data_IF_730583306725
#
_entry.id   IF_730583306725
#
_cell.length_a   1.000
_cell.length_b   1.000
_cell.length_c   1.000
_cell.angle_alpha   90.00
_cell.angle_beta   90.00
_cell.angle_gamma   90.00
#
_symmetry.space_group_name_H-M   'P 1'
#
loop_
_entity.id
_entity.type
_entity.pdbx_description
1 polymer ?
#
# COMPACT_ATOMS: atom_id res chain seq x y z
N UNK A 1 -7.13 -23.68 -13.11
CA UNK A 1 -5.94 -22.74 -12.52
C UNK A 1 -4.62 -23.34 -12.58
N UNK A 2 -4.21 -22.84 -13.85
CA UNK A 2 -2.65 -23.05 -13.97
C UNK A 2 -1.60 -22.04 -14.74
N UNK A 3 -2.07 -20.83 -14.86
CA UNK A 3 -2.16 -19.38 -15.62
C UNK A 3 -1.39 -18.16 -14.97
N UNK A 4 -1.92 -18.12 -13.83
CA UNK A 4 -1.43 -16.78 -12.75
C UNK A 4 -0.06 -17.42 -11.99
N UNK A 5 0.29 -18.62 -11.80
CA UNK A 5 1.48 -18.80 -11.27
C UNK A 5 2.89 -18.24 -11.94
N UNK A 6 2.31 -17.85 -13.63
CA UNK A 6 3.63 -18.33 -14.66
C UNK A 6 4.41 -16.12 -14.34
N UNK A 7 3.19 -15.67 -14.94
CA UNK A 7 3.55 -14.48 -14.37
C UNK A 7 4.56 -13.57 -13.58
N UNK A 8 4.75 -14.40 -12.04
CA UNK A 8 4.81 -13.85 -11.16
C UNK A 8 6.45 -13.92 -10.82
N UNK A 9 6.89 -14.93 -12.11
CA UNK A 9 8.46 -15.71 -11.95
C UNK A 9 8.96 -14.71 -13.05
N UNK A 10 8.97 -14.08 -14.04
CA UNK A 10 9.30 -13.25 -15.09
C UNK A 10 10.49 -12.22 -14.17
N UNK A 11 9.53 -11.61 -14.09
CA UNK A 11 9.86 -10.44 -13.54
C UNK A 11 11.06 -10.59 -12.22
N UNK A 12 10.75 -10.98 -11.20
CA UNK A 12 11.97 -11.59 -10.19
C UNK A 12 12.69 -12.43 -10.47
N UNK A 13 12.93 -13.15 -11.46
CA UNK A 13 14.08 -13.97 -11.82
C UNK A 13 15.17 -13.49 -12.66
N UNK A 14 15.07 -12.21 -13.25
CA UNK A 14 16.07 -11.68 -13.86
C UNK A 14 16.68 -10.70 -12.65
N UNK A 15 16.39 -10.27 -11.74
CA UNK A 15 16.87 -9.35 -10.77
C UNK A 15 17.61 -10.48 -9.13
N UNK A 16 17.47 -11.72 -9.39
CA UNK A 16 18.06 -12.82 -8.76
C UNK A 16 19.81 -12.98 -8.77
N UNK A 17 20.53 -11.56 -7.86
CA UNK A 17 21.05 -11.84 -7.40
C UNK A 17 21.46 -12.97 -6.31
N UNK A 18 22.07 -14.05 -6.26
CA UNK A 18 22.07 -15.50 -5.47
C UNK A 18 21.50 -15.12 -3.65
N UNK A 19 21.26 -14.26 -3.58
CA UNK A 19 20.96 -14.26 -2.40
C UNK A 19 19.48 -13.40 -1.99
N UNK A 20 18.17 -14.39 -2.02
CA UNK A 20 17.17 -14.07 -1.95
C UNK A 20 16.68 -12.56 -0.90
N UNK A 21 15.82 -12.05 -0.54
CA UNK A 21 15.92 -11.17 0.33
C UNK A 21 15.28 -11.74 1.59
N UNK A 22 16.20 -11.52 2.42
CA UNK A 22 16.06 -12.35 4.06
C UNK A 22 14.86 -11.43 5.11
N UNK A 23 14.91 -10.69 4.62
CA UNK A 23 14.05 -9.21 5.41
C UNK A 23 13.05 -8.97 4.59
N UNK A 24 11.65 -8.36 5.38
CA UNK A 24 10.65 -7.79 4.29
C UNK A 24 10.12 -7.07 5.52
N UNK A 25 9.43 -5.67 4.95
CA UNK A 25 8.95 -5.04 5.53
C UNK A 25 7.99 -4.13 4.88
N UNK A 26 6.95 -4.38 5.42
CA UNK A 26 5.30 -3.85 4.70
C UNK A 26 4.67 -2.46 5.21
N UNK A 27 4.12 -1.69 4.27
CA UNK A 27 2.84 -0.48 4.39
C UNK A 27 2.06 -1.22 3.63
N UNK A 28 0.83 -0.27 4.24
CA UNK A 28 -0.22 -0.33 3.10
C UNK A 28 -2.01 -0.62 3.95
N UNK A 29 -2.28 -0.99 3.41
CA UNK A 29 -4.25 -1.31 4.14
C UNK A 29 -4.57 -2.65 4.60
N UNK A 30 -5.72 -2.68 4.43
CA UNK A 30 -6.01 -4.43 4.34
C UNK A 30 -5.78 -5.33 3.80
N UNK A 31 -5.29 -5.31 2.27
CA UNK A 31 -4.74 -6.19 1.73
C UNK A 31 -3.64 -6.68 2.63
N UNK A 32 -2.97 -5.93 3.34
CA UNK A 32 -1.64 -6.20 3.51
C UNK A 32 -1.06 -6.20 5.07
N UNK A 33 -2.31 -5.81 5.44
CA UNK A 33 -2.63 -6.07 7.13
C UNK A 33 -2.75 -7.49 7.59
N UNK A 34 -2.33 -7.35 8.32
CA UNK A 34 -1.66 -9.42 9.03
C UNK A 34 -2.45 -8.59 10.34
N UNK A 35 -2.72 -7.79 11.12
CA UNK A 35 -3.67 -7.60 12.17
C UNK A 35 -3.67 -6.61 13.19
N UNK A 36 -2.66 -5.34 12.73
CA UNK A 36 -2.64 -4.01 13.47
C UNK A 36 -3.54 -3.73 13.71
N UNK A 37 -4.85 -3.33 12.84
CA UNK A 37 -6.03 -2.76 12.93
C UNK A 37 -6.67 -3.42 14.14
N UNK A 38 -6.64 -4.78 14.36
CA UNK A 38 -6.93 -5.78 15.52
C UNK A 38 -6.75 -5.73 16.88
N UNK A 39 -5.43 -5.51 16.48
CA UNK A 39 -4.23 -5.76 17.90
C UNK A 39 -4.63 -4.67 18.65
N UNK A 40 -4.04 -5.32 20.30
CA UNK A 40 -4.19 -3.97 21.55
C UNK A 40 -3.57 -4.25 22.48
N UNK A 41 -2.99 -3.74 23.64
CA UNK A 41 -2.38 -4.45 24.89
C UNK A 41 -2.92 -5.56 25.53
N UNK A 42 -4.55 -5.51 25.66
CA UNK A 42 -5.38 -6.59 26.01
C UNK A 42 -5.99 -7.80 25.35
N UNK A 43 -5.28 -7.26 24.27
CA UNK A 43 -5.46 -8.81 23.44
C UNK A 43 -4.73 -9.68 23.00
N UNK A 44 -4.19 -10.57 23.88
CA UNK A 44 -2.93 -11.71 23.79
C UNK A 44 -3.31 -12.63 22.44
N UNK A 45 -4.17 -12.76 22.28
CA UNK A 45 -4.71 -13.78 21.67
C UNK A 45 -4.98 -13.70 19.95
N UNK A 46 -4.02 -12.77 19.32
CA UNK A 46 -4.30 -11.94 18.24
C UNK A 46 -4.29 -13.00 16.92
N UNK A 47 -4.73 -14.21 15.99
CA UNK A 47 -4.77 -14.94 15.57
C UNK A 47 -4.30 -13.64 14.32
N UNK A 48 -2.83 -13.80 13.35
CA UNK A 48 -2.22 -13.07 12.50
C UNK A 48 -3.31 -13.17 11.22
N UNK A 49 -3.64 -12.49 10.11
CA UNK A 49 -4.60 -12.78 9.19
C UNK A 49 -3.17 -13.27 8.04
N UNK A 50 -3.68 -14.02 7.45
CA UNK A 50 -3.08 -14.85 6.48
C UNK A 50 -3.07 -13.81 5.28
N UNK A 51 -2.40 -12.96 4.89
CA UNK A 51 -2.61 -11.92 3.73
C UNK A 51 -1.64 -12.30 2.15
N UNK A 52 -1.54 -11.87 1.34
CA UNK A 52 -0.62 -11.93 0.80
C UNK A 52 0.97 -11.76 0.76
N UNK A 53 1.08 -10.73 1.64
CA UNK A 53 2.56 -10.81 2.03
C UNK A 53 2.76 -11.90 3.29
N UNK A 54 1.90 -12.26 3.96
CA UNK A 54 2.26 -13.45 4.89
C UNK A 54 2.90 -14.44 3.97
N UNK A 55 2.21 -14.97 2.54
CA UNK A 55 2.44 -15.97 1.65
C UNK A 55 4.23 -15.87 1.48
N UNK A 56 3.98 -14.74 0.79
CA UNK A 56 5.31 -14.23 0.47
C UNK A 56 6.35 -14.47 1.46
N UNK A 57 6.42 -13.64 2.52
CA UNK A 57 7.13 -14.36 3.79
C UNK A 57 7.55 -16.00 3.93
N UNK A 58 6.58 -16.45 3.50
CA UNK A 58 6.43 -17.80 3.97
C UNK A 58 7.55 -18.95 3.32
N UNK A 59 8.31 -19.87 3.78
CA UNK A 59 9.04 -20.97 4.13
C UNK A 59 9.03 -21.20 2.12
N UNK A 60 8.15 -21.49 1.98
CA UNK A 60 7.71 -21.61 0.48
C UNK A 60 8.20 -20.53 -0.38
N UNK A 61 8.45 -19.35 -0.16
CA UNK A 61 8.74 -17.94 -0.91
C UNK A 61 10.20 -17.64 -0.46
N UNK A 62 9.98 -16.66 0.42
CA UNK A 62 10.86 -15.66 1.20
C UNK A 62 11.86 -16.45 2.40
N UNK A 63 10.81 -17.21 3.22
CA UNK A 63 11.62 -17.81 4.32
C UNK A 63 11.40 -16.39 5.63
N UNK A 64 11.01 -15.63 5.53
CA UNK A 64 11.64 -14.85 6.12
C UNK A 64 10.66 -14.63 7.94
N UNK A 65 11.18 -15.59 8.45
CA UNK A 65 10.98 -16.06 9.78
C UNK A 65 9.93 -15.41 10.99
N UNK A 66 10.33 -14.07 11.21
CA UNK A 66 10.07 -13.23 12.23
C UNK A 66 9.15 -12.15 11.04
N UNK A 67 8.57 -12.41 10.42
CA UNK A 67 7.21 -11.25 9.76
C UNK A 67 6.52 -11.11 10.39
N UNK A 68 6.02 -10.65 11.06
CA UNK A 68 4.57 -10.26 12.12
C UNK A 68 4.32 -8.74 11.50
N UNK A 69 3.03 -8.24 12.64
CA UNK A 69 2.14 -7.29 12.75
C UNK A 69 3.50 -6.16 13.55
N UNK A 70 3.75 -4.79 13.16
CA UNK A 70 4.53 -3.58 13.80
C UNK A 70 3.96 -3.48 15.23
N UNK A 71 2.64 -3.35 15.33
CA UNK A 71 1.73 -2.62 16.23
C UNK A 71 1.51 -1.39 15.85
N UNK A 72 0.67 -0.55 16.34
CA UNK A 72 0.22 0.70 16.37
C UNK A 72 1.10 1.62 17.28
N UNK A 73 0.55 3.04 17.22
CA UNK A 73 0.84 4.19 17.99
C UNK A 73 0.74 3.66 19.65
N UNK A 74 1.83 3.66 20.24
CA UNK A 74 1.96 3.92 21.91
C UNK A 74 2.05 2.39 22.05
N UNK A 75 2.42 1.39 20.96
CA UNK A 75 2.29 0.12 21.43
C UNK A 75 3.31 -0.83 20.36
N UNK A 76 4.60 -1.09 20.55
CA UNK A 76 5.22 -1.89 19.66
C UNK A 76 5.72 -3.20 19.84
N UNK A 77 5.36 -4.66 18.80
CA UNK A 77 5.45 -5.90 19.19
C UNK A 77 6.74 -6.58 18.46
N UNK A 78 7.92 -5.49 17.25
CA UNK A 78 9.31 -5.66 17.27
C UNK A 78 8.88 -6.73 15.64
N UNK A 79 7.31 -6.15 14.89
CA UNK A 79 7.34 -6.68 13.86
C UNK A 79 7.68 -5.74 12.89
N UNK A 80 7.51 -6.11 11.50
CA UNK A 80 8.25 -5.67 10.16
C UNK A 80 6.93 -5.03 9.63
N UNK A 81 5.28 -5.63 9.65
CA UNK A 81 4.27 -5.27 8.80
C UNK A 81 3.98 -4.10 9.62
N UNK A 82 3.36 -2.40 8.87
CA UNK A 82 3.42 -1.76 9.59
C UNK A 82 1.70 -1.42 8.95
N UNK A 83 2.07 -2.33 8.16
CA UNK A 83 0.36 -2.01 7.67
C UNK A 83 -1.14 -1.82 8.16
N UNK A 84 -1.78 -0.90 7.77
CA UNK A 84 -2.95 -1.25 8.88
C UNK A 84 -4.27 -1.05 7.99
N UNK A 85 -5.62 -1.93 7.93
CA UNK A 85 -6.38 -1.84 7.53
C UNK A 85 -7.18 -0.55 7.13
N UNK A 86 -8.04 -0.37 6.46
CA UNK A 86 -8.76 1.17 6.12
C UNK A 86 -7.19 2.32 6.07
N UNK A 87 -6.09 2.28 5.71
CA UNK A 87 -5.43 3.26 5.45
C UNK A 87 -5.09 3.58 4.12
N UNK A 88 -5.69 4.88 4.26
CA UNK A 88 -5.29 6.44 3.12
C UNK A 88 -3.78 6.68 3.12
N UNK A 89 -3.70 7.00 1.97
CA UNK A 89 -2.09 8.04 1.88
C UNK A 89 -2.13 9.61 3.00
N UNK A 90 -1.17 10.04 3.16
CA UNK A 90 -1.08 10.96 3.71
C UNK A 90 -2.10 12.09 3.35
N UNK A 91 -1.68 12.61 1.62
CA UNK A 91 -2.83 13.17 1.26
C UNK A 91 -4.39 13.41 1.88
N UNK A 92 -5.08 11.72 1.50
CA UNK A 92 -6.35 12.03 1.89
C UNK A 92 -6.88 11.86 3.32
N UNK A 93 -5.25 11.31 4.02
CA UNK A 93 -5.81 11.99 5.47
C UNK A 93 -5.89 13.16 5.97
N UNK A 94 -5.28 13.89 5.42
CA UNK A 94 -4.91 15.87 5.20
C UNK A 94 -6.23 16.70 5.00
N UNK A 95 -7.40 15.54 4.62
CA UNK A 95 -8.58 15.83 4.33
C UNK A 95 -9.89 15.71 4.91
N UNK A 96 -9.27 14.86 6.12
CA UNK A 96 -10.26 14.26 6.94
C UNK A 96 -10.78 12.96 6.51
N UNK A 97 -10.02 12.29 5.48
CA UNK A 97 -10.36 10.77 5.09
C UNK A 97 -10.05 9.95 5.87
N UNK A 98 -9.44 10.38 6.86
CA UNK A 98 -8.60 8.78 7.46
C UNK A 98 -9.70 8.29 8.40
N UNK A 99 -9.76 6.67 7.99
CA UNK A 99 -10.85 5.75 8.67
C UNK A 99 -9.94 4.72 9.38
N UNK A 100 -8.65 5.28 9.89
CA UNK A 100 -7.85 3.66 10.56
C UNK A 100 -6.97 4.49 11.77
N UNK A 101 -7.87 5.42 12.55
CA UNK A 101 -7.27 5.94 13.76
C UNK A 101 -6.30 6.65 13.76
N UNK A 102 -5.71 7.16 12.29
CA UNK A 102 -4.70 8.45 12.77
C UNK A 102 -3.49 7.21 11.69
N UNK A 103 -3.30 6.19 11.22
CA UNK A 103 -2.48 5.47 10.96
C UNK A 103 -2.25 5.63 9.26
N UNK A 104 -2.52 6.26 9.00
CA UNK A 104 -2.27 6.83 7.23
C UNK A 104 -0.65 6.50 7.03
N UNK A 105 -0.72 6.07 5.58
CA UNK A 105 1.05 5.97 4.96
C UNK A 105 2.09 6.62 5.51
N UNK A 106 1.83 8.30 5.75
CA UNK A 106 2.70 8.93 6.42
C UNK A 106 3.08 8.32 7.92
N UNK A 107 2.20 8.21 8.80
CA UNK A 107 2.37 7.39 9.87
C UNK A 107 2.78 6.06 9.80
N UNK A 108 2.75 4.98 9.21
CA UNK A 108 3.24 3.93 8.83
C UNK A 108 4.61 4.07 8.92
N UNK A 109 5.13 5.02 8.07
CA UNK A 109 6.67 5.00 7.43
C UNK A 109 7.58 5.77 8.10
N UNK A 110 7.00 7.54 8.34
CA UNK A 110 7.62 8.42 8.73
C UNK A 110 7.28 8.57 10.64
N UNK A 111 6.28 7.96 11.10
CA UNK A 111 6.06 8.11 12.55
C UNK A 111 6.44 6.86 12.91
N UNK A 112 6.77 5.78 12.57
CA UNK A 112 6.66 4.56 13.26
C UNK A 112 8.28 4.03 12.71
N UNK A 113 8.04 3.48 11.42
CA UNK A 113 9.07 2.85 10.62
C UNK A 113 10.65 3.24 10.84
N UNK A 114 10.58 5.03 9.91
CA UNK A 114 11.96 5.25 10.63
C UNK A 114 12.05 6.54 11.37
N UNK A 115 11.04 6.31 12.79
CA UNK A 115 11.15 6.65 13.92
C UNK A 115 12.21 6.26 14.99
N UNK A 116 13.11 6.17 15.34
CA UNK A 116 13.94 5.52 16.30
C UNK A 116 13.45 5.37 17.72
N UNK A 117 11.96 6.58 17.59
CA UNK A 117 11.31 6.83 19.08
C UNK A 117 10.51 5.08 18.99
N UNK A 118 9.79 4.61 17.93
CA UNK A 118 9.10 3.56 17.69
C UNK A 118 9.86 2.07 17.36
N UNK A 119 10.48 2.68 16.24
CA UNK A 119 11.33 1.40 15.50
C UNK A 119 12.94 0.82 16.31
N UNK A 120 12.66 0.37 17.41
CA UNK A 120 13.55 0.24 18.25
C UNK A 120 14.79 -0.51 17.53
N UNK A 121 14.41 -1.39 16.46
CA UNK A 121 15.32 -2.65 15.75
C UNK A 121 16.07 -1.46 14.43
N UNK A 122 15.49 -0.31 14.16
CA UNK A 122 16.16 0.92 13.14
C UNK A 122 15.72 0.37 11.72
N UNK A 123 16.54 0.75 10.83
CA UNK A 123 15.68 0.83 9.52
C UNK A 123 16.47 -0.47 8.33
N UNK A 124 15.32 -1.21 8.39
CA UNK A 124 16.30 -2.31 7.68
C UNK A 124 16.33 -1.78 6.22
N UNK A 125 17.68 -1.40 5.64
CA UNK A 125 18.18 -1.08 4.19
C UNK A 125 18.03 -1.68 3.60
N UNK A 126 18.58 -2.87 3.44
CA UNK A 126 19.01 -3.92 2.71
C UNK A 126 17.58 -4.67 2.38
N UNK A 127 16.49 -4.61 3.17
CA UNK A 127 15.37 -5.57 3.00
C UNK A 127 14.13 -5.13 2.10
N UNK A 128 13.16 -6.00 1.62
CA UNK A 128 11.89 -6.00 0.66
C UNK A 128 11.36 -5.00 1.07
N UNK A 129 10.73 -3.71 0.83
CA UNK A 129 9.91 -2.62 1.18
C UNK A 129 8.72 -2.84 -0.01
N UNK A 130 8.05 -3.47 0.76
CA UNK A 130 6.49 -3.65 0.27
C UNK A 130 5.56 -1.98 0.10
N UNK A 131 5.24 -1.54 -0.76
CA UNK A 131 4.54 -0.34 -0.38
C UNK A 131 3.24 -0.75 -1.27
N UNK A 132 1.71 -0.50 -0.54
CA UNK A 132 0.33 -1.06 -1.53
C UNK A 132 -0.87 0.24 -0.98
N UNK A 133 -1.09 1.02 -1.13
CA UNK A 133 -1.87 2.00 -0.43
C UNK A 133 -2.58 2.28 -2.00
N UNK A 134 -4.13 3.20 -1.36
CA UNK A 134 -4.01 3.98 -2.79
C UNK A 134 -5.88 3.32 -2.71
N UNK A 135 -6.14 2.54 -2.65
CA UNK A 135 -7.87 2.14 -2.94
C UNK A 135 -8.68 2.49 -2.06
N UNK A 136 -8.39 2.63 -0.38
CA UNK A 136 -9.54 3.77 0.33
C UNK A 136 -9.36 5.03 0.33
N UNK A 137 -8.13 5.68 -0.18
CA UNK A 137 -8.05 7.16 -0.92
C UNK A 137 -9.22 7.38 -2.00
N UNK A 138 -8.82 6.41 -3.47
CA UNK A 138 -10.28 6.23 -4.52
C UNK A 138 -11.51 5.88 -3.86
N UNK A 139 -11.85 4.81 -2.59
CA UNK A 139 -12.97 4.69 -2.49
C UNK A 139 -13.70 6.07 -1.22
N UNK A 140 -13.01 6.57 -0.60
CA UNK A 140 -13.37 7.76 0.38
C UNK A 140 -13.74 9.11 -0.93
N UNK A 141 -12.96 9.20 -1.67
CA UNK A 141 -13.10 9.81 -3.06
C UNK A 141 -14.38 10.29 -3.48
N UNK A 142 -14.87 8.24 -4.00
CA UNK A 142 -15.93 8.38 -5.07
C UNK A 142 -17.44 8.36 -4.78
N UNK A 143 -17.30 8.06 -3.26
CA UNK A 143 -18.45 7.63 -2.59
C UNK A 143 -19.17 8.69 -1.89
N UNK A 144 -19.12 9.85 -1.82
CA UNK A 144 -19.26 10.97 -0.50
C UNK A 144 -20.99 11.24 -1.36
N UNK A 145 -22.37 10.88 -0.94
CA UNK A 145 -23.92 11.39 -1.53
C UNK A 145 -23.66 13.07 -1.85
N UNK A 146 -23.19 13.66 -1.02
CA UNK A 146 -23.48 15.05 -0.94
C UNK A 146 -22.44 15.83 -2.35
N UNK A 147 -21.57 15.07 -2.97
CA UNK A 147 -20.30 15.34 -3.79
C UNK A 147 -20.69 14.36 -5.14
N UNK A 148 -21.39 13.89 -5.46
CA UNK A 148 -21.90 12.79 -6.44
C UNK A 148 -22.13 13.72 -7.98
N UNK A 149 -21.57 13.83 -8.60
CA UNK A 149 -21.31 14.24 -9.79
C UNK A 149 -19.80 15.55 -10.07
N UNK A 150 -19.87 16.34 -8.91
CA UNK A 150 -18.69 17.07 -9.23
C UNK A 150 -17.19 16.17 -8.77
N UNK A 151 -17.48 15.62 -8.02
CA UNK A 151 -16.03 14.90 -7.26
C UNK A 151 -15.57 13.34 -8.23
N UNK A 152 -16.19 13.65 -9.36
CA UNK A 152 -15.93 12.67 -10.24
C UNK A 152 -14.83 12.85 -11.58
N UNK A 153 -15.35 14.44 -12.06
CA UNK A 153 -14.71 14.96 -12.76
C UNK A 153 -13.47 14.93 -12.61
N UNK A 154 -13.04 15.33 -11.69
CA UNK A 154 -11.41 15.82 -10.61
C UNK A 154 -11.20 14.22 -10.26
N UNK A 155 -11.58 13.18 -10.11
CA UNK A 155 -11.19 11.98 -9.71
C UNK A 155 -9.67 11.48 -9.97
N UNK A 156 -9.39 12.25 -11.60
CA UNK A 156 -8.00 11.16 -11.75
C UNK A 156 -7.20 12.60 -11.16
N UNK A 157 -7.43 13.60 -11.55
CA UNK A 157 -6.56 14.74 -10.69
C UNK A 157 -5.76 14.38 -9.35
N UNK A 158 -6.97 13.88 -8.59
CA UNK A 158 -7.08 13.69 -7.18
C UNK A 158 -6.29 12.26 -6.90
N UNK A 159 -6.61 11.17 -7.36
CA UNK A 159 -5.55 10.23 -7.78
C UNK A 159 -3.92 9.95 -7.95
N UNK A 160 -3.76 10.88 -8.87
CA UNK A 160 -2.41 11.77 -9.62
C UNK A 160 -1.65 12.21 -7.82
N UNK A 161 -2.55 13.05 -7.48
CA UNK A 161 -2.18 14.00 -6.41
C UNK A 161 -1.93 12.83 -5.02
N UNK A 162 -2.63 11.11 -5.01
CA UNK A 162 -2.48 10.38 -3.95
C UNK A 162 -1.21 9.66 -4.35
N UNK A 163 -0.65 8.94 -6.03
CA UNK A 163 0.58 9.14 -5.90
C UNK A 163 1.70 10.04 -5.84
N UNK A 164 1.63 11.05 -5.81
CA UNK A 164 2.46 11.89 -5.51
C UNK A 164 2.85 11.85 -3.78
N UNK A 165 2.27 11.86 -3.10
CA UNK A 165 2.31 11.37 -2.03
C UNK A 165 2.90 9.95 -1.41
N UNK A 166 2.77 9.35 -2.24
CA UNK A 166 3.06 7.86 -2.33
C UNK A 166 4.52 7.99 -3.01
N UNK A 167 5.30 8.35 -3.98
CA UNK A 167 6.67 8.91 -4.45
C UNK A 167 7.03 9.76 -3.04
N UNK A 168 6.46 11.05 -2.34
CA UNK A 168 6.77 11.46 -1.25
C UNK A 168 7.67 10.25 0.03
N UNK A 169 6.61 9.45 0.30
CA UNK A 169 6.93 8.37 0.96
C UNK A 169 8.04 7.26 0.83
N UNK A 170 8.01 7.39 -0.46
CA UNK A 170 9.21 6.32 -0.63
C UNK A 170 10.75 7.09 -1.25
N UNK A 171 10.17 8.59 -1.33
CA UNK A 171 11.56 9.28 -1.44
C UNK A 171 12.38 9.49 0.31
N UNK A 172 11.74 9.23 1.44
CA UNK A 172 11.92 9.45 2.88
C UNK A 172 12.53 8.02 3.00
N UNK A 173 12.08 6.85 2.89
CA UNK A 173 12.46 5.63 3.09
C UNK A 173 13.91 5.87 2.13
N UNK A 174 13.97 6.25 0.95
CA UNK A 174 15.03 5.96 0.02
C UNK A 174 16.59 6.99 0.89
N UNK A 175 15.67 8.16 1.34
CA UNK A 175 16.74 9.17 2.19
C UNK A 175 17.46 8.74 3.25
N UNK A 176 16.64 7.48 4.14
CA UNK A 176 16.98 6.86 5.32
C UNK A 176 17.83 5.20 4.74
N UNK A 177 18.25 5.28 3.37
CA UNK A 177 19.01 4.18 3.28
C UNK A 177 18.39 3.04 2.45
N UNK A 178 17.63 3.17 2.32
CA UNK A 178 16.44 2.05 1.80
C UNK A 178 16.87 1.58 0.57
N UNK A 179 17.54 0.58 0.02
CA UNK A 179 18.11 0.30 -1.41
C UNK A 179 16.33 -0.49 -2.16
N UNK A 180 15.47 -1.29 -1.54
CA UNK A 180 14.60 -2.16 -2.11
C UNK A 180 13.05 -2.08 -1.82
N UNK A 181 12.24 -1.50 -2.75
CA UNK A 181 11.09 -1.28 -2.98
C UNK A 181 9.85 -2.12 -3.58
N UNK A 182 8.86 -2.48 -3.29
CA UNK A 182 7.89 -3.27 -4.27
C UNK A 182 6.84 -2.28 -4.01
N UNK A 183 6.46 -1.45 -4.95
CA UNK A 183 5.01 -0.97 -5.03
C UNK A 183 3.85 -1.74 -5.78
N UNK A 184 2.86 -2.00 -5.46
CA UNK A 184 1.73 -2.90 -5.66
C UNK A 184 0.55 -1.54 -6.57
N UNK A 185 0.76 -2.19 -7.89
CA UNK A 185 -0.38 -1.05 -8.41
C UNK A 185 -1.66 -1.16 -7.90
N UNK A 186 -2.40 -0.31 -8.35
CA UNK A 186 -3.88 -0.14 -7.91
C UNK A 186 -4.93 -0.82 -8.91
N UNK A 187 -5.12 -2.31 -8.18
CA UNK A 187 -6.66 -2.43 -9.08
C UNK A 187 -7.50 -1.68 -9.35
N UNK A 188 -8.11 -2.61 -10.72
CA UNK A 188 -9.23 -1.21 -11.29
C UNK A 188 -10.48 -1.48 -10.17
N UNK A 189 -10.51 -0.65 -9.42
CA UNK A 189 -11.37 -0.65 -7.95
C UNK A 189 -13.04 -0.11 -8.70
N UNK A 190 -13.50 -0.66 -10.29
CA UNK A 190 -14.69 -0.15 -10.55
C UNK A 190 -15.18 -1.83 -10.64
N UNK A 191 -13.96 -2.75 -10.22
CA UNK A 191 -14.56 -4.05 -10.60
C UNK A 191 -14.83 -4.14 -9.21
N UNK A 192 -15.02 -3.42 -8.02
CA UNK A 192 -15.16 -3.93 -6.85
C UNK A 192 -16.41 -4.32 -6.28
N UNK A 193 -17.40 -5.72 -5.64
CA UNK A 193 -18.51 -5.89 -5.73
C UNK A 193 -18.83 -4.64 -4.40
N UNK A 194 -18.43 -4.57 -3.54
CA UNK A 194 -18.38 -3.14 -2.66
C UNK A 194 -19.18 -2.01 -3.27
N UNK A 195 -18.32 -1.27 -4.29
CA UNK A 195 -18.70 -0.28 -5.26
C UNK A 195 -19.17 -0.56 -6.29
N UNK A 196 -19.49 -1.21 -7.20
CA UNK A 196 -20.55 -1.65 -7.79
C UNK A 196 -21.87 -1.80 -6.88
N UNK A 197 -22.06 -2.11 -5.86
CA UNK A 197 -23.20 -2.14 -5.24
C UNK A 197 -23.61 -0.96 -4.38
N UNK A 198 -22.72 -0.23 -3.91
CA UNK A 198 -23.22 1.09 -3.75
C UNK A 198 -23.53 2.11 -4.68
N UNK A 199 -22.75 2.18 -5.64
CA UNK A 199 -23.17 2.91 -6.80
C UNK A 199 -24.89 2.28 -8.02
N UNK A 200 -25.01 1.32 -7.57
CA UNK A 200 -26.21 0.62 -8.18
C UNK A 200 -27.51 1.76 -7.63
N UNK A 201 -27.29 2.27 -6.46
CA UNK A 201 -28.78 3.03 -5.79
C UNK A 201 -28.56 4.18 -6.75
N UNK A 202 -27.69 4.69 -7.51
CA UNK A 202 -27.39 5.92 -8.65
C UNK A 202 -28.39 5.79 -10.13
N UNK A 203 -28.41 4.28 -9.79
CA UNK A 203 -29.61 4.35 -11.59
C UNK A 203 -28.42 4.73 -12.39
N UNK A 204 -28.93 5.42 -13.79
CA UNK A 204 -28.15 5.92 -14.77
C UNK A 204 -26.96 6.19 -15.11
N UNK A 205 -26.64 6.98 -13.52
CA UNK A 205 -25.55 7.57 -13.05
C UNK A 205 -23.94 6.59 -12.47
N UNK A 206 -24.70 5.37 -12.41
CA UNK A 206 -24.36 4.28 -12.05
C UNK A 206 -22.82 3.76 -13.04
N UNK A 207 -22.79 3.73 -14.31
CA UNK A 207 -21.80 3.56 -15.16
C UNK A 207 -20.75 4.61 -15.38
N UNK A 208 -21.07 5.98 -15.02
CA UNK A 208 -20.31 7.14 -14.84
C UNK A 208 -19.50 6.66 -13.98
N UNK A 209 -19.76 6.80 -12.54
CA UNK A 209 -19.45 6.26 -11.20
C UNK A 209 -18.26 5.55 -11.56
N UNK A 210 -18.61 4.29 -12.60
CA UNK A 210 -17.59 3.05 -12.75
C UNK A 210 -16.91 3.42 -13.15
N UNK A 211 -16.91 4.20 -14.24
CA UNK A 211 -15.37 4.98 -15.53
C UNK A 211 -15.06 6.03 -14.73
N UNK A 212 -15.52 6.96 -13.85
CA UNK A 212 -14.40 7.65 -13.22
C UNK A 212 -13.39 6.80 -12.52
N UNK A 213 -13.84 6.10 -11.67
CA UNK A 213 -12.99 5.00 -10.80
C UNK A 213 -11.90 4.45 -11.88
N UNK A 214 -12.49 3.70 -12.23
CA UNK A 214 -11.36 3.15 -13.25
C UNK A 214 -10.47 4.12 -13.47
N UNK A 215 -10.99 4.84 -14.15
CA UNK A 215 -10.14 6.10 -14.99
C UNK A 215 -8.92 6.47 -14.01
N UNK A 216 -9.41 6.91 -12.97
CA UNK A 216 -8.40 6.83 -11.51
C UNK A 216 -7.71 6.13 -10.91
N UNK A 217 -7.98 4.92 -10.84
CA UNK A 217 -7.27 3.72 -10.81
C UNK A 217 -6.24 4.06 -11.77
N UNK A 218 -6.40 3.98 -12.98
CA UNK A 218 -5.28 4.02 -14.44
C UNK A 218 -4.56 5.25 -13.98
N UNK A 219 -4.93 6.73 -13.64
CA UNK A 219 -4.63 7.76 -13.30
C UNK A 219 -3.24 7.64 -11.69
N UNK A 220 -3.81 6.92 -11.04
CA UNK A 220 -2.82 6.66 -10.28
C UNK A 220 -1.53 6.15 -10.12
N UNK A 221 -1.80 4.60 -11.47
CA UNK A 221 -1.08 3.81 -12.10
C UNK A 221 0.00 4.40 -12.80
N UNK A 222 -0.31 5.48 -13.59
CA UNK A 222 0.13 6.10 -14.82
C UNK A 222 0.93 7.21 -14.08
N UNK A 223 0.65 7.60 -13.15
CA UNK A 223 1.77 8.33 -12.03
C UNK A 223 2.47 8.04 -11.34
N UNK A 224 2.40 6.70 -10.81
CA UNK A 224 2.82 6.06 -9.78
C UNK A 224 4.56 5.35 -10.85
N UNK A 225 4.10 4.93 -12.21
CA UNK A 225 4.79 4.56 -13.21
C UNK A 225 6.15 5.77 -14.00
N UNK A 226 5.37 6.73 -13.66
CA UNK A 226 6.34 8.26 -13.58
C UNK A 226 7.08 8.21 -12.75
N UNK A 227 6.32 8.27 -11.62
CA UNK A 227 7.08 8.50 -10.09
C UNK A 227 8.29 7.55 -10.57
N UNK A 228 7.87 6.08 -10.49
CA UNK A 228 9.45 5.37 -10.21
C UNK A 228 10.67 5.60 -11.29
N UNK A 229 10.23 6.42 -12.21
CA UNK A 229 11.49 6.61 -13.24
C UNK A 229 12.15 8.03 -12.22
N UNK A 230 11.46 9.21 -11.99
CA UNK A 230 11.65 10.44 -11.09
C UNK A 230 12.80 9.95 -9.48
N UNK A 231 12.14 9.17 -9.16
CA UNK A 231 13.19 8.35 -7.84
C UNK A 231 14.33 7.53 -7.84
N UNK A 232 14.48 6.88 -9.57
CA UNK A 232 15.40 6.13 -9.78
C UNK A 232 16.66 7.35 -10.61
N UNK A 233 16.03 8.23 -11.00
CA UNK A 233 17.16 9.36 -11.07
C UNK A 233 17.66 9.86 -9.88
N UNK A 234 16.88 10.29 -9.49
CA UNK A 234 17.15 10.88 -7.54
C UNK A 234 18.14 9.99 -6.76
N UNK A 235 17.65 8.48 -6.90
CA UNK A 235 18.31 7.73 -6.27
C UNK A 235 18.63 6.67 -6.53
N UNK A 236 19.83 6.81 -7.23
CA UNK A 236 20.77 5.85 -7.67
C UNK A 236 20.64 4.53 -7.38
N UNK A 237 21.15 4.73 -5.89
CA UNK A 237 21.25 2.96 -5.29
C UNK A 237 19.44 2.49 -4.60
N UNK A 238 18.60 3.28 -5.06
CA UNK A 238 16.82 2.91 -5.03
C UNK A 238 16.92 1.88 -5.90
N UNK A 239 16.06 0.61 -6.01
CA UNK A 239 15.43 0.37 -6.84
C UNK A 239 13.88 0.01 -6.74
N UNK A 240 12.96 0.91 -7.41
CA UNK A 240 11.94 0.17 -7.33
C UNK A 240 11.15 -0.88 -8.18
N UNK A 241 10.21 -1.46 -8.15
CA UNK A 241 10.02 -2.85 -9.01
C UNK A 241 8.52 -2.53 -8.69
N UNK A 242 7.68 -2.29 -9.85
CA UNK A 242 6.25 -2.76 -10.12
C UNK A 242 6.09 -3.87 -9.73
N UNK A 243 4.70 -4.30 -9.22
CA UNK A 243 3.76 -5.72 -8.68
C UNK A 243 2.92 -5.18 -9.76
N UNK A 244 2.25 -5.76 -10.72
CA UNK A 244 1.33 -5.41 -11.68
C UNK A 244 0.13 -7.03 -10.92
N UNK A 245 -0.91 -5.80 -10.15
CA UNK A 245 -1.67 -6.95 -9.46
C UNK A 245 -3.04 -7.17 -10.53
N UNK A 246 -3.17 -6.83 -11.79
CA UNK A 246 -4.18 -6.68 -12.93
C UNK A 246 -4.52 -7.85 -13.33
#
# INVERSE_FOLDING_TARGET
MKTLASLLFISLAAFCHAGGFKELVTFGDSLTDMGNRSVGPDKKDVKFRQTWVAQLAGPQMLDVRDFRPSGMNGFYFGGTNYAVGGSTSGYAAAKGRDQNKGQNLTVQISKRYLNPEFNKDGVRKDALHIVRIGTNDLMALAIQPEQIGSSWMTLNQEAAKVAVDVEGQIQAMANAGVKYVMWGNLSDGSKFPSLVRRVAILGDMAPIALKAVSDASKAFNVEMDAAIVRLAVKNPDLRVIKLDMD
#
